data_IF_178009543514
#
_entry.id   IF_178009543514
#
_cell.length_a   1.000
_cell.length_b   1.000
_cell.length_c   1.000
_cell.angle_alpha   90.00
_cell.angle_beta   90.00
_cell.angle_gamma   90.00
#
_symmetry.space_group_name_H-M   'P 1'
#
loop_
_entity.id
_entity.type
_entity.pdbx_description
1 polymer ?
#
# COMPACT_ATOMS: atom_id res chain seq x y z
N UNK A 1 -9.08 22.74 -3.40
CA UNK A 1 -7.71 23.71 -3.45
C UNK A 1 -8.25 24.58 -4.91
N UNK A 2 -8.88 24.00 -6.34
CA UNK A 2 -9.28 25.12 -6.63
C UNK A 2 -10.55 25.81 -6.33
N UNK A 3 -11.41 25.09 -5.51
CA UNK A 3 -12.90 26.53 -5.12
C UNK A 3 -12.26 27.37 -4.06
N UNK A 4 -11.08 27.44 -3.16
CA UNK A 4 -10.71 28.24 -2.40
C UNK A 4 -9.53 29.14 -2.20
N UNK A 5 -9.16 29.12 -3.16
CA UNK A 5 -7.57 29.74 -3.59
C UNK A 5 -6.32 28.55 -3.09
N UNK A 6 -5.24 28.96 -3.25
CA UNK A 6 -3.86 28.69 -2.76
C UNK A 6 -2.98 29.37 -1.95
N UNK A 7 -3.77 30.48 -1.37
CA UNK A 7 -2.78 31.26 -0.82
C UNK A 7 -2.35 30.31 0.24
N UNK A 8 -3.35 30.20 1.09
CA UNK A 8 -2.90 29.89 2.86
C UNK A 8 -2.54 28.27 2.63
N UNK A 9 -2.17 27.21 1.84
CA UNK A 9 -2.15 26.37 1.85
C UNK A 9 -1.06 25.91 1.15
N UNK A 10 0.00 25.92 1.32
CA UNK A 10 1.28 24.92 1.00
C UNK A 10 1.80 23.71 0.81
N UNK A 11 1.14 23.20 1.81
CA UNK A 11 1.44 21.29 1.50
C UNK A 11 0.40 20.28 2.36
N UNK A 12 -0.09 19.25 1.28
CA UNK A 12 -0.63 17.99 1.96
C UNK A 12 0.14 17.49 1.98
N UNK A 13 0.57 16.77 3.07
CA UNK A 13 1.00 15.46 3.41
C UNK A 13 0.08 14.39 3.97
N UNK A 14 0.17 13.21 3.57
CA UNK A 14 -0.95 11.86 3.77
C UNK A 14 -0.02 10.92 4.34
N UNK A 15 -0.55 9.91 5.18
CA UNK A 15 0.18 8.60 5.69
C UNK A 15 -1.03 7.50 5.32
N UNK A 16 -0.67 6.52 4.92
CA UNK A 16 -1.33 5.50 4.19
C UNK A 16 -2.98 5.95 3.67
N UNK A 17 -2.68 6.66 3.09
CA UNK A 17 -4.37 6.90 2.62
C UNK A 17 -3.95 6.82 0.90
N UNK A 18 -5.54 5.89 0.86
CA UNK A 18 -5.64 5.63 -0.56
C UNK A 18 -5.88 6.53 -1.48
N UNK A 19 -5.36 7.15 -2.83
CA UNK A 19 -5.54 8.12 -3.57
C UNK A 19 -6.26 7.68 -5.27
N UNK A 20 -6.25 6.42 -5.15
CA UNK A 20 -6.35 5.72 -6.52
C UNK A 20 -7.61 4.78 -5.91
N UNK A 21 -8.59 4.75 -7.25
CA UNK A 21 -9.74 3.88 -7.31
C UNK A 21 -9.47 2.43 -7.30
N UNK A 22 -10.32 1.73 -6.82
CA UNK A 22 -10.34 0.41 -7.36
C UNK A 22 -10.42 -0.09 -8.77
N UNK A 23 -9.38 -0.66 -9.65
CA UNK A 23 -10.21 -1.07 -11.00
C UNK A 23 -11.26 -1.45 -10.98
N UNK A 24 -11.90 -1.46 -12.18
CA UNK A 24 -13.44 -1.35 -12.65
C UNK A 24 -13.49 -2.93 -13.41
N UNK A 25 -14.26 -3.69 -12.68
CA UNK A 25 -14.29 -4.99 -13.44
C UNK A 25 -13.74 -6.34 -13.05
N UNK A 26 -12.96 -6.00 -12.14
CA UNK A 26 -12.74 -7.23 -11.43
C UNK A 26 -13.42 -7.93 -10.37
N UNK A 27 -13.30 -9.35 -10.58
CA UNK A 27 -14.27 -10.38 -9.88
C UNK A 27 -13.94 -10.02 -8.38
N UNK A 28 -15.00 -9.88 -7.41
CA UNK A 28 -14.80 -9.85 -6.42
C UNK A 28 -14.54 -8.64 -5.54
N UNK A 29 -14.53 -7.74 -6.50
CA UNK A 29 -13.61 -6.12 -6.12
C UNK A 29 -15.16 -5.20 -6.20
N UNK A 30 -15.60 -4.52 -4.73
CA UNK A 30 -16.65 -3.46 -4.34
C UNK A 30 -15.84 -2.48 -3.96
N UNK A 31 -16.06 -1.54 -4.77
CA UNK A 31 -15.68 0.05 -4.50
C UNK A 31 -15.91 0.39 -3.36
N UNK A 32 -15.19 0.53 -2.22
CA UNK A 32 -16.12 0.63 -0.64
C UNK A 32 -15.88 2.05 -0.43
N UNK A 33 -15.44 2.94 -1.57
CA UNK A 33 -15.92 4.46 -1.47
C UNK A 33 -16.80 5.07 -2.34
N UNK A 34 -17.63 4.04 -2.92
CA UNK A 34 -18.76 4.05 -3.68
C UNK A 34 -18.82 4.62 -4.63
N UNK A 35 -17.53 4.98 -5.88
CA UNK A 35 -17.04 6.08 -7.02
C UNK A 35 -16.34 7.40 -6.26
N UNK A 36 -16.45 7.74 -4.79
CA UNK A 36 -15.55 8.71 -4.22
C UNK A 36 -14.18 9.45 -4.71
N UNK A 37 -13.51 8.08 -4.75
CA UNK A 37 -12.36 8.21 -5.50
C UNK A 37 -12.25 8.32 -7.10
N UNK A 38 -12.79 7.51 -7.53
CA UNK A 38 -13.07 7.80 -9.30
C UNK A 38 -14.02 9.12 -9.89
N UNK A 39 -14.65 9.65 -9.12
CA UNK A 39 -14.92 10.89 -8.62
C UNK A 39 -13.30 12.19 -8.65
N UNK A 40 -12.79 12.04 -7.43
CA UNK A 40 -11.71 12.64 -7.26
C UNK A 40 -10.67 12.74 -8.34
N UNK A 41 -10.55 11.23 -8.95
CA UNK A 41 -9.36 11.12 -10.02
C UNK A 41 -9.96 11.91 -11.49
N UNK A 42 -11.56 11.87 -11.61
CA UNK A 42 -11.69 12.54 -12.52
C UNK A 42 -11.91 13.84 -12.58
N UNK A 43 -12.00 14.77 -11.29
CA UNK A 43 -12.38 15.71 -11.27
C UNK A 43 -11.51 17.02 -10.64
N UNK A 44 -10.57 16.35 -9.99
CA UNK A 44 -9.39 17.13 -8.74
C UNK A 44 -8.41 17.03 -10.08
N UNK A 45 -7.95 18.21 -10.21
CA UNK A 45 -6.42 18.63 -10.70
C UNK A 45 -5.34 17.21 -9.62
N UNK A 46 -4.54 17.35 -10.69
CA UNK A 46 -3.36 15.88 -10.26
C UNK A 46 -2.67 16.21 -9.18
N UNK A 47 -2.15 15.86 -8.19
CA UNK A 47 -0.78 15.89 -7.42
C UNK A 47 0.42 16.89 -7.63
N UNK A 48 0.78 17.83 -7.18
CA UNK A 48 1.87 18.69 -7.76
C UNK A 48 3.07 18.58 -6.20
N UNK A 49 4.18 18.93 -6.49
CA UNK A 49 5.61 18.80 -5.88
C UNK A 49 6.06 20.37 -6.27
N UNK A 50 6.06 21.36 -5.99
CA UNK A 50 6.32 22.63 -6.36
C UNK A 50 6.84 23.24 -5.43
N UNK A 51 7.57 24.80 -5.19
CA UNK A 51 7.40 25.24 -4.27
C UNK A 51 6.54 26.05 -3.65
N UNK A 52 5.53 26.47 -4.47
CA UNK A 52 4.35 26.98 -3.57
C UNK A 52 3.25 26.14 -3.09
N UNK A 53 3.26 24.31 -3.79
CA UNK A 53 2.65 23.78 -3.13
C UNK A 53 3.05 22.48 -3.64
N UNK A 54 2.81 21.69 -2.18
CA UNK A 54 3.46 20.41 -2.08
C UNK A 54 2.89 19.46 -2.03
N UNK A 55 2.81 18.11 -2.88
CA UNK A 55 2.22 17.09 -2.19
C UNK A 55 3.35 16.01 -1.39
N UNK A 56 3.20 15.95 -0.67
CA UNK A 56 3.72 14.19 -0.35
C UNK A 56 2.71 13.03 0.39
N UNK A 57 2.93 12.06 -0.32
CA UNK A 57 2.50 10.74 0.04
C UNK A 57 3.13 9.61 0.90
N UNK A 58 2.79 9.39 1.83
CA UNK A 58 3.87 8.64 2.63
C UNK A 58 3.17 7.65 2.94
N UNK A 59 4.05 6.08 2.86
CA UNK A 59 2.83 4.84 2.45
C UNK A 59 4.37 3.90 3.64
N UNK A 60 3.14 2.88 4.27
CA UNK A 60 3.76 1.99 5.49
C UNK A 60 3.96 0.25 4.30
N UNK A 61 5.51 0.26 4.34
CA UNK A 61 5.36 -1.02 3.66
C UNK A 61 6.21 -2.19 4.91
N UNK A 62 4.93 -2.52 6.03
CA UNK A 62 5.00 -3.51 6.82
C UNK A 62 4.89 -4.69 6.09
N UNK A 63 3.84 -5.42 5.90
CA UNK A 63 3.37 -6.75 4.80
C UNK A 63 2.92 -6.40 3.49
N UNK A 64 3.39 -7.94 2.90
CA UNK A 64 2.81 -8.08 2.03
C UNK A 64 1.64 -9.06 1.56
N UNK A 65 0.80 -8.54 1.23
CA UNK A 65 -0.61 -9.48 0.78
C UNK A 65 0.12 -10.76 0.26
N UNK A 66 -1.20 -11.60 0.05
CA UNK A 66 -1.40 -12.75 -0.43
C UNK A 66 -2.37 -13.31 -1.25
N UNK A 67 -2.77 -13.94 -2.39
CA UNK A 67 -4.05 -14.01 -3.03
C UNK A 67 -4.61 -15.27 -1.73
N UNK A 68 -6.07 -15.26 -1.92
CA UNK A 68 -6.78 -16.45 -0.99
C UNK A 68 -6.10 -18.00 -1.96
N UNK A 69 -6.76 -19.18 -1.19
CA UNK A 69 -6.17 -20.15 -2.46
C UNK A 69 -8.01 -20.60 -2.95
N UNK A 70 -8.15 -20.35 -4.28
CA UNK A 70 -8.95 -20.93 -4.49
C UNK A 70 -8.86 -21.93 -5.43
N UNK A 71 -9.32 -23.00 -6.08
CA UNK A 71 -9.38 -24.33 -6.93
C UNK A 71 -8.64 -23.66 -7.84
N UNK A 72 -7.09 -24.27 -8.61
CA UNK A 72 -7.31 -23.75 -9.93
C UNK A 72 -7.90 -23.68 -11.29
N UNK A 73 -7.73 -23.03 -11.93
CA UNK A 73 -8.10 -24.02 -13.57
C UNK A 73 -7.61 -25.05 -13.84
N UNK A 74 -8.84 -26.18 -14.05
CA UNK A 74 -8.32 -27.42 -13.90
C UNK A 74 -7.39 -27.89 -15.17
N UNK A 75 -6.18 -27.76 -14.70
CA UNK A 75 -4.74 -27.62 -15.99
C UNK A 75 -4.85 -29.31 -15.23
N UNK A 76 -5.24 -30.39 -16.41
CA UNK A 76 -4.89 -31.66 -16.54
C UNK A 76 -3.27 -31.68 -16.69
N UNK A 77 -2.99 -32.24 -15.50
CA UNK A 77 -2.12 -33.15 -16.23
C UNK A 77 -0.64 -34.08 -15.25
N UNK A 78 -0.47 -35.30 -15.03
CA UNK A 78 0.25 -35.88 -14.31
C UNK A 78 1.32 -35.87 -13.66
N UNK A 79 0.87 -36.54 -12.67
CA UNK A 79 2.01 -36.75 -11.75
C UNK A 79 3.06 -38.09 -12.28
N UNK A 80 4.69 -37.59 -12.74
CA UNK A 80 5.74 -37.89 -11.55
C UNK A 80 6.63 -36.67 -11.28
N UNK A 81 7.86 -36.96 -10.51
CA UNK A 81 8.17 -38.34 -9.38
C UNK A 81 9.34 -37.33 -8.89
N UNK A 82 9.60 -38.07 -7.21
CA UNK A 82 10.72 -37.60 -6.35
C UNK A 82 11.88 -37.49 -7.09
N UNK A 83 13.16 -36.27 -6.97
CA UNK A 83 14.07 -36.94 -7.05
C UNK A 83 15.21 -36.04 -6.43
N UNK A 84 15.44 -36.35 -4.97
CA UNK A 84 16.63 -35.83 -4.56
C UNK A 84 18.00 -35.66 -5.49
N UNK A 85 18.44 -34.24 -5.33
CA UNK A 85 19.72 -33.76 -5.24
C UNK A 85 19.88 -32.25 -5.37
N UNK A 86 20.84 -31.96 -4.32
CA UNK A 86 21.75 -30.48 -4.74
C UNK A 86 21.23 -29.20 -5.05
N UNK A 87 21.57 -28.36 -4.05
CA UNK A 87 21.87 -27.27 -4.32
C UNK A 87 22.71 -26.13 -4.03
N UNK A 88 23.51 -25.49 -4.92
CA UNK A 88 25.01 -24.75 -4.83
C UNK A 88 24.50 -23.55 -4.09
N UNK A 89 25.41 -23.03 -3.18
CA UNK A 89 25.30 -21.63 -2.57
C UNK A 89 24.44 -20.70 -3.58
N UNK A 90 23.72 -19.88 -3.13
CA UNK A 90 22.66 -19.04 -4.13
C UNK A 90 21.88 -18.88 -3.35
N UNK A 91 22.15 -17.58 -1.89
CA UNK A 91 21.13 -17.14 -1.19
C UNK A 91 20.28 -16.36 -1.76
N UNK A 92 18.66 -17.22 -2.41
CA UNK A 92 17.61 -16.19 -2.73
C UNK A 92 16.45 -16.20 -1.37
N UNK A 93 16.55 -15.14 -0.99
CA UNK A 93 15.10 -15.24 0.34
C UNK A 93 14.28 -16.18 0.34
N UNK A 94 14.15 -17.09 1.12
CA UNK A 94 13.68 -18.48 0.55
C UNK A 94 11.74 -17.44 0.80
N UNK A 95 11.30 -18.39 -0.08
CA UNK A 95 9.77 -18.49 -0.90
C UNK A 95 8.88 -18.33 0.60
N UNK A 96 8.65 -17.71 1.60
CA UNK A 96 7.58 -17.72 2.81
C UNK A 96 6.49 -18.20 2.02
N UNK A 97 5.88 -19.19 2.76
CA UNK A 97 4.60 -19.74 2.45
C UNK A 97 3.35 -19.10 3.02
N UNK A 98 2.37 -18.49 2.25
CA UNK A 98 1.19 -17.26 2.61
C UNK A 98 0.59 -17.83 4.01
N UNK A 99 0.68 -16.89 4.61
CA UNK A 99 0.18 -17.24 6.24
C UNK A 99 -1.42 -16.53 6.11
N UNK A 100 -2.29 -16.90 7.30
CA UNK A 100 -3.55 -16.69 6.93
C UNK A 100 -4.17 -15.10 7.20
N UNK A 101 -2.91 -14.70 8.11
CA UNK A 101 -2.61 -13.20 8.14
C UNK A 101 -2.56 -12.92 6.77
N UNK A 102 -1.71 -13.00 5.83
CA UNK A 102 -1.16 -11.92 4.49
C UNK A 102 -2.43 -12.48 3.67
N UNK A 103 -3.23 -13.23 3.13
CA UNK A 103 -4.40 -13.99 2.87
C UNK A 103 -5.46 -12.70 3.57
N UNK A 104 -5.82 -12.65 4.32
CA UNK A 104 -6.69 -12.21 4.83
C UNK A 104 -6.15 -10.36 4.37
N UNK A 105 -5.08 -9.89 5.07
CA UNK A 105 -4.75 -8.94 4.41
C UNK A 105 -4.64 -8.30 2.89
N UNK A 106 -4.22 -9.31 2.36
CA UNK A 106 -4.75 -9.39 0.70
C UNK A 106 -5.89 -9.37 0.23
N UNK A 107 -6.86 -9.54 0.97
CA UNK A 107 -8.13 -9.65 0.55
C UNK A 107 -8.34 -7.88 0.54
N UNK A 108 -8.13 -7.47 1.74
CA UNK A 108 -8.55 -6.24 1.82
C UNK A 108 -7.36 -5.12 0.67
N UNK A 109 -6.34 -5.60 0.25
CA UNK A 109 -5.87 -4.82 -0.60
C UNK A 109 -6.41 -4.75 -1.87
N UNK A 110 -7.05 -6.02 -2.19
CA UNK A 110 -7.80 -6.77 -3.37
C UNK A 110 -9.16 -5.47 -3.48
N UNK A 111 -9.63 -5.44 -2.58
CA UNK A 111 -10.65 -4.37 -2.45
C UNK A 111 -10.00 -2.93 -3.04
N UNK A 112 -8.95 -2.40 -2.49
CA UNK A 112 -8.62 -1.32 -2.79
C UNK A 112 -8.07 -1.10 -3.77
N UNK A 113 -7.05 -2.00 -4.32
CA UNK A 113 -5.90 -1.72 -5.61
C UNK A 113 -6.46 -2.61 -6.76
N UNK A 114 -8.02 -3.71 -6.93
CA UNK A 114 -7.07 -4.93 -7.49
C UNK A 114 -6.66 -6.45 -7.02
N UNK A 115 -5.37 -5.93 -6.58
CA UNK A 115 -4.40 -7.11 -6.24
C UNK A 115 -4.42 -7.43 -5.09
N UNK A 116 -4.47 -8.59 -4.60
CA UNK A 116 -4.02 -9.45 -3.56
C UNK A 116 -2.85 -9.65 -2.97
N UNK A 117 -1.31 -9.63 -3.90
CA UNK A 117 -0.12 -10.21 -3.67
C UNK A 117 0.51 -8.81 -4.00
N UNK A 118 0.16 -8.07 -3.39
CA UNK A 118 0.93 -6.27 -3.00
C UNK A 118 1.61 -5.94 -1.85
N UNK A 119 2.71 -4.95 -1.63
CA UNK A 119 3.24 -4.87 0.09
C UNK A 119 1.92 -3.11 0.33
N UNK A 120 1.96 -3.39 1.57
CA UNK A 120 1.49 -2.01 2.21
C UNK A 120 1.57 -2.03 3.88
N UNK A 121 0.92 -1.20 4.39
CA UNK A 121 1.17 -1.10 5.72
C UNK A 121 -0.10 -1.77 6.86
N UNK A 122 -0.36 -2.62 5.84
CA UNK A 122 -1.85 -3.55 7.15
C UNK A 122 -3.19 -3.54 6.29
N UNK A 123 -3.33 -1.65 6.03
CA UNK A 123 -4.91 -1.90 5.75
C UNK A 123 -4.88 -0.99 4.12
N UNK A 124 -4.08 0.18 3.88
CA UNK A 124 -4.06 0.66 2.77
C UNK A 124 -2.33 -0.17 1.62
N UNK A 125 -2.67 -0.57 0.35
CA UNK A 125 -1.70 -0.98 -0.40
C UNK A 125 -0.53 0.32 -0.46
N UNK A 126 0.94 -0.03 -0.91
CA UNK A 126 1.29 1.15 -1.16
C UNK A 126 1.36 1.99 -2.83
N UNK A 127 0.84 0.66 -3.71
CA UNK A 127 0.10 1.25 -5.09
C UNK A 127 -0.98 2.19 -4.78
N UNK A 128 -1.41 2.68 -3.63
CA UNK A 128 -2.33 3.10 -3.98
C UNK A 128 -2.22 4.22 -2.93
N UNK A 129 -1.31 4.21 -1.73
CA UNK A 129 -0.76 5.51 -0.91
C UNK A 129 -0.39 6.02 -1.45
N UNK A 130 0.86 5.90 -2.70
CA UNK A 130 1.51 6.66 -4.03
C UNK A 130 0.42 7.21 -4.63
N UNK A 131 1.04 8.70 -5.17
CA UNK A 131 0.30 9.49 -6.09
C UNK A 131 1.23 10.26 -7.28
N UNK A 132 0.92 10.03 -8.60
CA UNK A 132 1.57 10.60 -9.73
C UNK A 132 1.96 12.48 -9.53
N UNK A 133 2.96 12.55 -9.14
CA UNK A 133 3.23 14.22 -9.15
C UNK A 133 3.57 14.18 -7.72
N UNK A 134 3.66 13.87 -6.56
CA UNK A 134 4.08 13.90 -5.63
C UNK A 134 5.35 13.79 -5.24
N UNK A 135 5.64 13.75 -3.72
CA UNK A 135 6.97 13.38 -3.50
C UNK A 135 5.96 12.05 -2.79
N UNK A 136 6.45 10.75 -3.40
CA UNK A 136 6.64 9.53 -2.38
C UNK A 136 7.49 8.76 -1.61
N UNK A 137 6.65 8.02 -0.07
CA UNK A 137 7.82 7.76 0.31
C UNK A 137 7.54 6.75 1.00
N UNK A 138 8.09 5.70 0.88
CA UNK A 138 7.82 4.52 1.51
C UNK A 138 8.84 4.10 2.90
N UNK A 139 8.47 3.81 4.24
CA UNK A 139 8.75 3.64 5.27
C UNK A 139 8.67 1.87 5.52
N UNK A 140 10.00 1.29 5.42
CA UNK A 140 9.94 -0.09 5.64
C UNK A 140 9.49 -0.47 7.24
N UNK A 141 8.50 -1.46 7.20
CA UNK A 141 8.20 -2.17 8.64
C UNK A 141 6.93 -1.17 9.39
N UNK A 142 6.84 -0.01 8.51
CA UNK A 142 5.60 0.68 9.58
C UNK A 142 3.74 0.70 8.76
N UNK A 143 3.18 0.42 10.03
CA UNK A 143 1.78 -0.16 10.29
C UNK A 143 1.02 0.86 10.02
N UNK A 144 -0.26 0.61 9.59
CA UNK A 144 -0.96 1.70 9.12
C UNK A 144 -1.63 2.52 10.83
N UNK A 145 -2.16 2.12 11.73
CA UNK A 145 -2.82 2.66 12.65
C UNK A 145 -2.48 2.10 14.24
N UNK A 146 -2.58 2.91 15.73
CA UNK A 146 -2.46 2.57 16.54
C UNK A 146 -2.85 0.95 17.18
N UNK A 147 -4.10 0.78 16.60
CA UNK A 147 -4.91 -0.69 16.94
C UNK A 147 -4.00 -1.55 16.66
N UNK A 148 -3.14 -2.34 17.75
CA UNK A 148 -2.30 -3.74 17.26
C UNK A 148 -0.74 -3.14 17.51
N UNK A 149 -0.31 -1.88 16.74
CA UNK A 149 1.07 -1.10 16.91
C UNK A 149 1.60 -1.41 18.57
N UNK A 150 3.09 -1.76 17.70
CA UNK A 150 3.58 -1.29 19.33
C UNK A 150 5.24 -0.76 18.35
N UNK A 151 5.88 0.31 19.48
CA UNK A 151 6.37 1.15 19.08
C UNK A 151 8.29 0.78 18.39
N UNK A 152 7.96 -0.89 18.68
CA UNK A 152 9.23 -1.79 18.58
C UNK A 152 9.27 -2.31 17.64
N UNK A 153 8.27 -3.27 17.58
CA UNK A 153 7.93 -4.72 16.83
C UNK A 153 7.30 -4.08 15.26
N UNK A 154 5.90 -3.69 15.79
CA UNK A 154 5.17 -3.43 14.52
C UNK A 154 4.63 -1.65 15.05
N UNK A 155 5.94 -0.40 14.64
CA UNK A 155 5.70 0.69 14.57
C UNK A 155 4.94 1.46 13.77
N UNK A 156 4.12 2.11 14.22
CA UNK A 156 2.93 3.05 13.07
C UNK A 156 3.06 4.15 12.73
N UNK A 157 2.58 5.13 11.72
CA UNK A 157 2.84 6.44 11.45
C UNK A 157 2.95 7.36 12.91
N UNK A 158 2.31 6.88 13.47
CA UNK A 158 2.57 7.91 15.04
C UNK A 158 3.23 7.47 15.73
N UNK A 159 4.42 6.18 15.64
CA UNK A 159 5.18 6.05 16.90
C UNK A 159 6.55 7.12 17.23
N UNK A 160 6.95 7.20 18.10
CA UNK A 160 8.10 8.22 17.74
C UNK A 160 9.02 8.61 17.13
N UNK A 161 9.94 7.11 16.80
CA UNK A 161 10.51 6.85 16.02
C UNK A 161 10.22 7.09 14.31
N UNK A 162 9.12 6.61 14.01
CA UNK A 162 8.59 6.87 12.68
C UNK A 162 8.18 8.38 12.85
N UNK A 163 7.60 8.93 13.33
CA UNK A 163 6.71 10.83 13.64
C UNK A 163 8.33 11.39 13.07
N UNK A 164 9.27 11.47 13.90
CA UNK A 164 10.61 11.75 13.56
C UNK A 164 11.18 11.70 12.16
N UNK A 165 10.71 10.80 11.57
CA UNK A 165 11.21 10.69 10.00
C UNK A 165 9.98 11.62 8.64
N UNK A 166 9.11 11.72 9.29
CA UNK A 166 8.24 12.49 8.28
C UNK A 166 7.72 13.92 8.82
N UNK A 167 7.69 14.34 10.54
CA UNK A 167 7.05 15.31 10.97
C UNK A 167 8.50 16.74 10.51
N UNK A 168 9.27 16.62 10.20
CA UNK A 168 10.30 17.31 9.36
C UNK A 168 9.75 18.50 8.32
N UNK A 169 8.86 17.46 7.22
CA UNK A 169 8.52 17.60 6.44
C UNK A 169 7.24 18.51 6.70
N UNK A 170 6.76 18.55 7.97
CA UNK A 170 5.40 19.51 7.99
C UNK A 170 6.45 21.13 8.64
N UNK A 171 7.54 21.16 9.20
CA UNK A 171 7.79 22.51 9.77
C UNK A 171 8.68 23.03 9.45
N UNK A 172 8.84 22.51 7.64
CA UNK A 172 9.54 23.38 7.36
C UNK A 172 11.59 22.86 7.57
N UNK A 173 11.97 22.47 8.28
CA UNK A 173 13.06 22.49 9.28
C UNK A 173 13.70 21.08 8.70
#
# INVERSE_FOLDING_TARGET
>A
MEEFGKSDISLLLTLGTPHLPPPKGIAGVIDQTRGLLDYVEKNCAPAVHTSELKYICISGRYIRGARMVGKAPAENEGIPELTEKEDNGGSQPAHVAPTLRTRFIGQGYKQVCGRADVWGDGVVPEISAHLHGALNISFEGVYHSPTGSDDKLRPWYGSPSVVHKWVHHLLNL
#
